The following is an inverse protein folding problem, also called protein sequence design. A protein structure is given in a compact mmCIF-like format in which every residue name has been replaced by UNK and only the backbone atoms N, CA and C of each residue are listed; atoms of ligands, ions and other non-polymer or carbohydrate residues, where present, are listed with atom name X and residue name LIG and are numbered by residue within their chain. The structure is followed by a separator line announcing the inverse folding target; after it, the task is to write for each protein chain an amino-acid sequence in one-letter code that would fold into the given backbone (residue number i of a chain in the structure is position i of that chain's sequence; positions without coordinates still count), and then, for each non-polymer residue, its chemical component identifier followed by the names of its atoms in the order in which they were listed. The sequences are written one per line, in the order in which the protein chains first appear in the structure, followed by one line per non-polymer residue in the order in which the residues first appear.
data_IF_775957749448
#
_entry.id   IF_775957749448
#
_cell.length_a   1.000
_cell.length_b   1.000
_cell.length_c   1.000
_cell.angle_alpha   90.00
_cell.angle_beta   90.00
_cell.angle_gamma   90.00
#
_symmetry.space_group_name_H-M   'P 1'
#
loop_
_entity.id
_entity.type
_entity.pdbx_description
1 polymer ?
#
# COMPACT_ATOMS: atom_id res chain seq x y z
N UNK A 1 -32.71 -16.09 -5.59
CA UNK A 1 -32.73 -16.00 -4.52
C UNK A 1 -31.52 -16.83 -4.40
N UNK A 2 -30.77 -16.51 -3.54
CA UNK A 2 -29.41 -16.77 -2.75
C UNK A 2 -29.50 -16.93 -1.35
N UNK A 3 -29.00 -17.75 -0.49
CA UNK A 3 -29.08 -17.94 1.14
C UNK A 3 -27.50 -17.24 1.27
N UNK A 4 -27.67 -15.84 2.07
CA UNK A 4 -26.77 -14.86 2.44
C UNK A 4 -26.44 -15.19 3.70
N UNK A 5 -25.00 -14.82 4.43
CA UNK A 5 -24.65 -14.89 5.57
C UNK A 5 -24.08 -13.23 5.91
N UNK A 6 -24.40 -12.73 7.11
CA UNK A 6 -24.54 -11.46 7.62
C UNK A 6 -24.29 -11.76 9.26
N UNK A 7 -24.00 -10.27 9.82
CA UNK A 7 -23.60 -10.33 11.12
C UNK A 7 -24.90 -10.77 12.02
N UNK A 8 -25.86 -10.42 11.73
CA UNK A 8 -27.54 -11.07 12.38
C UNK A 8 -27.80 -12.25 11.69
N UNK A 9 -27.58 -13.44 11.15
CA UNK A 9 -27.77 -14.52 11.13
C UNK A 9 -27.25 -14.82 9.53
N UNK A 10 -28.46 -15.53 9.01
CA UNK A 10 -28.70 -15.63 7.80
C UNK A 10 -30.00 -15.59 6.84
N UNK A 11 -30.12 -15.55 5.67
CA UNK A 11 -31.47 -14.75 5.02
C UNK A 11 -31.26 -15.16 3.37
N UNK A 12 -32.41 -15.56 2.91
CA UNK A 12 -32.89 -15.87 1.97
C UNK A 12 -33.02 -14.61 0.88
N UNK A 13 -32.41 -13.92 -0.28
CA UNK A 13 -32.42 -12.56 -1.01
C UNK A 13 -32.11 -13.06 -1.85
N UNK A 14 -33.10 -12.14 -2.77
CA UNK A 14 -32.78 -11.69 -4.26
C UNK A 14 -31.60 -11.50 -4.66
N UNK A 15 -31.40 -12.26 -5.84
CA UNK A 15 -30.33 -11.80 -6.35
C UNK A 15 -30.27 -10.75 -7.89
N UNK A 16 -28.75 -9.89 -8.35
CA UNK A 16 -29.09 -9.17 -9.39
C UNK A 16 -28.11 -9.22 -10.10
N UNK A 17 -28.19 -9.19 -11.41
CA UNK A 17 -26.99 -9.01 -11.87
C UNK A 17 -26.89 -7.49 -12.10
N UNK A 18 -25.59 -7.38 -12.17
CA UNK A 18 -24.94 -5.83 -12.45
C UNK A 18 -23.90 -5.27 -12.93
N UNK A 19 -23.42 -4.28 -13.11
CA UNK A 19 -22.26 -3.61 -13.79
C UNK A 19 -22.03 -2.68 -12.68
N UNK A 20 -21.20 -2.58 -12.35
CA UNK A 20 -20.50 -1.45 -11.32
C UNK A 20 -19.12 -0.83 -11.78
N UNK A 21 -19.54 0.40 -12.01
CA UNK A 21 -18.60 1.57 -11.69
C UNK A 21 -17.87 2.19 -10.84
N UNK A 22 -16.79 2.17 -10.76
CA UNK A 22 -16.36 3.32 -9.94
C UNK A 22 -15.29 4.42 -10.75
N UNK A 23 -15.21 5.12 -9.59
CA UNK A 23 -14.63 7.03 -9.53
C UNK A 23 -13.67 6.64 -10.82
N UNK A 24 -12.81 5.79 -10.87
CA UNK A 24 -11.51 5.85 -11.33
C UNK A 24 -11.62 4.93 -12.83
N UNK A 25 -12.86 5.08 -13.52
CA UNK A 25 -13.46 4.17 -14.72
C UNK A 25 -12.60 2.76 -14.51
N UNK A 26 -12.70 2.13 -13.47
CA UNK A 26 -12.86 0.46 -12.82
C UNK A 26 -13.91 0.46 -13.17
N UNK A 27 -14.37 -0.76 -14.62
CA UNK A 27 -15.41 -1.24 -14.43
C UNK A 27 -15.11 -3.10 -14.19
N UNK A 28 -16.92 -3.34 -13.42
CA UNK A 28 -16.67 -4.83 -13.27
C UNK A 28 -18.20 -5.03 -13.74
N UNK A 29 -17.89 -5.84 -14.94
CA UNK A 29 -18.94 -5.83 -15.64
C UNK A 29 -20.21 -7.77 -14.98
N UNK A 30 -21.31 -7.59 -15.08
CA UNK A 30 -21.36 -9.32 -14.88
C UNK A 30 -21.79 -9.60 -13.84
N UNK A 31 -21.64 -9.04 -12.43
CA UNK A 31 -21.78 -9.30 -10.90
C UNK A 31 -23.06 -10.03 -10.46
N UNK A 32 -23.06 -10.95 -9.96
CA UNK A 32 -24.46 -11.30 -9.42
C UNK A 32 -24.12 -10.82 -8.36
N UNK A 33 -25.13 -9.54 -7.81
CA UNK A 33 -25.33 -9.01 -6.34
C UNK A 33 -26.15 -9.79 -5.38
N UNK A 34 -26.13 -9.31 -4.35
CA UNK A 34 -26.96 -9.93 -3.71
C UNK A 34 -27.86 -9.22 -2.68
N UNK A 35 -29.55 -8.87 -2.59
CA UNK A 35 -30.20 -7.86 -1.84
C UNK A 35 -29.67 -8.00 -0.47
N UNK A 36 -29.31 -6.43 0.24
CA UNK A 36 -28.92 -6.12 1.28
C UNK A 36 -29.57 -5.06 2.14
N UNK A 37 -29.83 -4.91 3.40
CA UNK A 37 -30.34 -3.51 4.01
C UNK A 37 -28.76 -3.06 4.88
N UNK A 38 -28.57 -1.67 3.55
CA UNK A 38 -27.04 -1.06 4.35
C UNK A 38 -27.64 -0.21 4.80
N UNK A 39 -27.02 0.71 5.92
CA UNK A 39 -26.81 2.06 6.37
C UNK A 39 -25.93 2.55 5.91
N UNK A 40 -25.97 3.60 5.44
CA UNK A 40 -25.29 5.22 4.78
C UNK A 40 -24.42 4.91 3.64
N UNK A 41 -24.96 3.55 3.17
CA UNK A 41 -23.73 3.51 1.78
C UNK A 41 -25.66 2.70 0.64
N UNK A 42 -25.05 2.51 -0.77
CA UNK A 42 -26.06 1.75 -1.63
C UNK A 42 -25.34 0.50 -1.92
N UNK A 43 -24.19 0.28 -1.76
CA UNK A 43 -23.62 -0.40 -2.15
C UNK A 43 -22.74 -1.15 -1.80
N UNK A 44 -22.33 -2.17 -0.62
CA UNK A 44 -21.12 -2.92 0.16
C UNK A 44 -20.39 -3.91 -1.21
N UNK A 45 -19.66 -3.29 -1.38
CA UNK A 45 -18.70 -4.39 -2.12
C UNK A 45 -17.41 -5.06 -1.33
N UNK A 46 -17.21 -6.32 -1.36
CA UNK A 46 -16.61 -7.18 -0.91
C UNK A 46 -15.29 -7.84 -1.68
N UNK A 47 -14.65 -8.99 -0.94
CA UNK A 47 -13.50 -9.76 -1.32
C UNK A 47 -13.53 -10.10 -2.82
N UNK A 48 -14.75 -10.35 -3.32
CA UNK A 48 -15.12 -10.89 -4.48
C UNK A 48 -14.76 -9.80 -5.69
N UNK A 49 -14.66 -8.49 -5.44
CA UNK A 49 -14.71 -7.32 -6.02
C UNK A 49 -13.01 -6.88 -5.38
N UNK A 50 -13.11 -6.35 -4.45
CA UNK A 50 -11.62 -5.88 -4.39
C UNK A 50 -10.31 -6.67 -4.24
N UNK A 51 -10.54 -7.94 -4.28
CA UNK A 51 -9.02 -8.79 -4.59
C UNK A 51 -8.90 -8.97 -6.11
N UNK A 52 -9.63 -8.51 -6.91
CA UNK A 52 -9.63 -8.98 -8.34
C UNK A 52 -7.84 -8.13 -9.08
N UNK A 53 -7.68 -6.45 -7.93
CA UNK A 53 -6.84 -5.99 -8.57
C UNK A 53 -6.15 -4.96 -7.25
N UNK A 54 -5.56 -4.18 -7.11
CA UNK A 54 -4.70 -3.83 -6.07
C UNK A 54 -5.78 -2.76 -5.30
N UNK A 55 -6.33 -2.78 -4.34
CA UNK A 55 -7.36 -2.15 -3.18
C UNK A 55 -6.51 -1.73 -2.31
N UNK A 56 -6.43 0.07 -2.36
CA UNK A 56 -5.75 -0.06 -1.06
C UNK A 56 -6.62 1.32 -0.56
N UNK A 57 -6.50 1.24 1.34
CA UNK A 57 -7.32 2.18 1.82
C UNK A 57 -6.20 2.69 2.52
N UNK A 58 -6.40 4.14 2.73
CA UNK A 58 -5.18 5.50 3.40
C UNK A 58 -6.50 6.13 4.55
N UNK A 59 -5.82 5.98 5.83
CA UNK A 59 -6.94 7.25 6.33
C UNK A 59 -5.57 8.75 6.74
N UNK A 60 -5.42 9.77 6.70
CA UNK A 60 -4.36 10.79 7.24
C UNK A 60 -5.07 11.71 7.37
N UNK A 61 -4.97 12.26 8.20
CA UNK A 61 -5.63 13.45 9.40
C UNK A 61 -7.25 13.36 9.08
N UNK A 62 -7.34 12.54 9.34
CA UNK A 62 -9.17 11.95 9.46
C UNK A 62 -10.24 12.21 8.04
N UNK A 63 -9.30 12.79 6.82
CA UNK A 63 -9.59 11.75 5.31
C UNK A 63 -9.11 10.69 4.98
N UNK A 64 -10.25 9.84 4.68
CA UNK A 64 -10.15 8.16 4.19
C UNK A 64 -10.12 8.64 2.78
N UNK A 65 -9.03 7.76 1.78
CA UNK A 65 -8.46 7.66 0.52
C UNK A 65 -8.43 6.71 0.05
N UNK A 66 -9.42 5.77 -0.68
CA UNK A 66 -9.26 4.50 -1.29
C UNK A 66 -8.99 4.52 -2.45
N UNK A 67 -8.15 3.33 -3.03
CA UNK A 67 -7.74 3.31 -4.76
C UNK A 67 -7.78 2.21 -4.74
N UNK A 68 -8.54 1.88 -6.76
CA UNK A 68 -8.63 0.87 -6.66
C UNK A 68 -7.81 0.75 -8.19
N UNK A 69 -7.25 -0.41 -8.18
CA UNK A 69 -6.52 -0.16 -9.77
C UNK A 69 -6.86 -2.09 -10.27
N UNK A 70 -6.70 -2.00 -11.80
CA UNK A 70 -7.29 -3.29 -12.54
C UNK A 70 -5.99 -3.39 -13.73
N UNK A 71 -5.81 -3.90 -14.17
CA UNK A 71 -5.60 -5.61 -13.25
C UNK A 71 -4.34 -5.09 -12.14
N UNK A 72 -3.86 -5.77 -11.06
CA UNK A 72 -2.95 -5.51 -10.38
C UNK A 72 -1.26 -5.78 -11.24
N UNK A 73 -1.13 -4.87 -10.32
CA UNK A 73 0.67 -4.43 -11.27
C UNK A 73 1.56 -3.85 -9.86
N UNK A 74 1.25 -3.87 -8.48
CA UNK A 74 2.18 -3.79 -7.57
C UNK A 74 1.92 -4.76 -6.50
N UNK A 75 3.05 -5.08 -5.63
CA UNK A 75 2.69 -5.79 -4.17
C UNK A 75 3.21 -4.63 -3.76
N UNK A 76 2.22 -4.67 -2.37
CA UNK A 76 2.17 -3.67 -1.58
C UNK A 76 2.39 -4.25 -0.04
N UNK A 77 3.26 -3.88 0.46
CA UNK A 77 3.73 -4.84 2.01
C UNK A 77 3.87 -3.26 2.54
N UNK A 78 2.85 -3.13 3.49
CA UNK A 78 2.75 -2.01 4.24
C UNK A 78 3.61 -1.98 5.86
N UNK A 79 3.61 -3.13 6.06
CA UNK A 79 4.33 -3.86 7.59
C UNK A 79 5.48 -4.01 7.21
N UNK A 80 6.28 -4.47 6.07
CA UNK A 80 7.88 -4.16 5.43
C UNK A 80 8.11 -2.69 5.46
N UNK A 81 7.66 -2.03 4.73
CA UNK A 81 8.10 -0.47 4.65
C UNK A 81 8.58 0.24 5.82
N UNK A 82 7.91 -0.64 6.95
CA UNK A 82 7.97 0.39 8.11
C UNK A 82 8.78 0.02 9.23
N UNK A 83 9.83 -1.46 8.64
CA UNK A 83 10.87 -1.61 8.93
C UNK A 83 12.10 -1.48 8.49
N UNK A 84 12.14 -0.97 7.33
CA UNK A 84 13.11 -0.76 6.43
C UNK A 84 13.84 0.80 6.71
N UNK A 85 12.73 1.62 7.39
CA UNK A 85 12.79 2.81 8.03
C UNK A 85 13.81 3.02 9.36
N UNK A 86 13.82 1.30 10.20
CA UNK A 86 14.36 1.13 11.43
C UNK A 86 16.10 0.51 10.91
N UNK A 87 17.31 1.23 10.82
CA UNK A 87 18.38 0.29 10.88
C UNK A 87 18.83 0.21 9.54
N UNK A 88 19.54 1.46 9.04
CA UNK A 88 20.92 1.57 8.83
C UNK A 88 21.69 2.47 9.22
N UNK A 89 22.26 2.27 10.44
CA UNK A 89 23.27 3.65 10.92
C UNK A 89 23.66 4.01 10.05
N UNK A 90 23.79 5.33 10.37
CA UNK A 90 25.18 6.19 9.37
C UNK A 90 26.65 5.70 9.59
N UNK A 91 26.74 5.15 8.31
CA UNK A 91 28.27 4.62 8.51
C UNK A 91 29.14 5.80 8.11
N UNK A 92 29.28 6.73 8.76
CA UNK A 92 30.26 7.55 8.63
C UNK A 92 31.24 6.76 7.72
N UNK A 93 31.96 7.18 6.53
CA UNK A 93 33.03 6.33 5.98
C UNK A 93 34.31 6.74 7.20
N UNK A 94 35.38 6.28 7.25
CA UNK A 94 37.11 6.67 8.45
C UNK A 94 37.29 7.11 7.70
N UNK A 95 36.66 8.41 8.24
CA UNK A 95 37.82 9.86 7.90
C UNK A 95 39.58 9.19 7.97
N UNK A 96 40.38 9.27 6.92
CA UNK A 96 41.69 8.95 7.31
C UNK A 96 42.37 9.53 8.47
N UNK A 97 42.97 8.13 9.13
CA UNK A 97 44.20 8.72 10.13
C UNK A 97 44.63 9.76 10.37
N UNK A 98 45.78 10.26 11.16
CA UNK A 98 46.58 11.42 10.92
C UNK A 98 47.31 10.90 9.72
N UNK A 99 48.40 9.93 9.66
CA UNK A 99 49.05 9.52 9.46
C UNK A 99 48.73 8.81 8.08
N UNK A 100 47.72 8.42 7.84
CA UNK A 100 47.45 7.88 6.64
C UNK A 100 47.21 8.75 5.53
N UNK A 101 47.58 8.00 4.38
CA UNK A 101 47.74 9.09 2.76
C UNK A 101 45.96 9.62 2.64
N UNK A 102 46.55 10.60 2.48
CA UNK A 102 45.44 12.18 2.40
C UNK A 102 44.86 11.65 1.12
N UNK A 103 43.52 11.96 1.28
CA UNK A 103 42.05 11.38 0.19
C UNK A 103 42.26 12.35 -1.20
N UNK A 104 43.33 13.29 -1.12
CA UNK A 104 43.30 14.06 -2.36
C UNK A 104 44.37 13.70 -2.87
N UNK A 105 44.78 12.41 -2.80
CA UNK A 105 46.05 11.74 -3.41
C UNK A 105 47.25 12.73 -3.25
N UNK A 106 47.55 13.49 -2.62
CA UNK A 106 48.52 14.04 -2.56
C UNK A 106 50.32 13.59 -2.53
N UNK A 107 50.06 11.99 -2.32
CA UNK A 107 50.70 11.54 -1.06
C UNK A 107 51.39 11.69 -0.10
N UNK A 108 50.85 12.86 0.73
CA UNK A 108 51.14 13.24 1.86
C UNK A 108 49.92 12.98 2.73
N UNK A 109 50.83 12.34 4.32
CA UNK A 109 49.98 12.40 5.42
C UNK A 109 48.63 12.93 5.56
N UNK A 110 47.32 12.82 5.88
CA UNK A 110 46.24 13.42 6.09
C UNK A 110 46.56 14.45 7.13
N UNK A 111 47.12 14.79 8.14
CA UNK A 111 47.51 15.71 9.62
C UNK A 111 48.71 16.72 8.42
N UNK A 112 49.50 16.37 7.73
CA UNK A 112 50.27 17.31 6.47
C UNK A 112 49.11 17.90 5.32
N UNK A 113 48.02 17.65 5.24
CA UNK A 113 46.98 18.34 4.26
C UNK A 113 45.89 18.83 4.85
N UNK A 114 45.01 17.56 4.16
CA UNK A 114 43.66 18.28 4.89
C UNK A 114 43.17 18.21 6.40
N UNK A 115 44.11 17.19 7.41
CA UNK A 115 43.53 17.31 8.47
C UNK A 115 44.85 17.81 9.32
N UNK A 116 45.15 19.38 8.62
CA UNK A 116 45.59 20.47 9.49
C UNK A 116 44.38 21.28 11.00
#
# INVERSE_FOLDING_TARGET
MERVFHAGGESIVNTYLVNILLPNQVVVYSRCVTEGIINGADVLIGMDIIARGDFTLSSKGGKTKFCFQLPSTHDFDFAQEEKDKFHTPFLRDKLPERNDPCHCGSGKKYKNCHGK
#
